data_IF_624292231461
#
_entry.id   IF_624292231461
#
_cell.length_a   1.000
_cell.length_b   1.000
_cell.length_c   1.000
_cell.angle_alpha   90.00
_cell.angle_beta   90.00
_cell.angle_gamma   90.00
#
_symmetry.space_group_name_H-M   'P 1'
#
loop_
_entity.id
_entity.type
_entity.pdbx_description
1 polymer ?
#
# COMPACT_ATOMS: atom_id res chain seq x y z
N UNK A 1 -18.37 1.00 18.90
CA UNK A 1 -18.37 1.68 19.89
C UNK A 1 -17.86 2.81 19.33
N UNK A 2 -18.47 4.21 19.40
CA UNK A 2 -17.89 5.39 19.46
C UNK A 2 -16.52 5.69 19.87
N UNK A 3 -16.15 5.05 21.23
CA UNK A 3 -14.90 5.19 21.73
C UNK A 3 -13.99 4.82 21.39
N UNK A 4 -12.79 5.81 21.42
CA UNK A 4 -11.20 5.36 21.07
C UNK A 4 -10.68 4.07 21.38
N UNK A 5 -10.44 2.87 20.92
CA UNK A 5 -9.54 1.51 21.15
C UNK A 5 -7.95 1.80 20.98
N UNK A 6 -7.63 1.37 22.43
CA UNK A 6 -5.80 1.48 22.02
C UNK A 6 -5.30 0.46 21.00
N UNK A 7 -4.34 0.91 20.40
CA UNK A 7 -3.70 0.24 18.98
C UNK A 7 -3.38 -1.22 19.07
N UNK A 8 -2.65 -1.73 20.91
CA UNK A 8 -2.25 -2.66 21.08
C UNK A 8 -3.24 -3.58 21.37
N UNK A 9 -4.44 -3.31 22.06
CA UNK A 9 -5.61 -4.06 22.31
C UNK A 9 -6.58 -4.25 20.70
N UNK A 10 -6.33 -3.80 19.86
CA UNK A 10 -6.90 -3.92 18.71
C UNK A 10 -6.45 -4.74 17.96
N UNK A 11 -5.21 -4.60 18.37
CA UNK A 11 -3.92 -5.64 17.35
C UNK A 11 -4.00 -6.89 17.66
N UNK A 12 -4.18 -7.23 19.51
CA UNK A 12 -4.29 -8.53 20.11
C UNK A 12 -5.46 -8.21 19.90
N UNK A 13 -6.36 -8.51 19.69
CA UNK A 13 -8.24 -9.05 18.93
C UNK A 13 -7.66 -9.40 17.59
N UNK A 14 -7.33 -8.99 16.59
CA UNK A 14 -7.03 -9.45 15.72
C UNK A 14 -6.02 -10.93 15.81
N UNK A 15 -5.34 -10.38 16.58
CA UNK A 15 -4.53 -11.67 16.51
C UNK A 15 -5.39 -12.72 16.93
N UNK A 16 -6.34 -12.86 17.86
CA UNK A 16 -6.95 -13.94 18.08
C UNK A 16 -7.74 -14.46 17.76
N UNK A 17 -8.15 -14.70 16.72
CA UNK A 17 -9.09 -15.06 15.84
C UNK A 17 -8.64 -16.40 14.98
N UNK A 18 -9.51 -17.35 14.54
CA UNK A 18 -8.87 -18.45 13.66
C UNK A 18 -9.50 -18.34 12.67
N UNK A 19 -8.75 -18.72 11.51
CA UNK A 19 -9.48 -18.90 10.12
C UNK A 19 -8.54 -18.21 9.12
N UNK A 20 -9.29 -18.01 8.05
CA UNK A 20 -8.33 -17.83 6.35
C UNK A 20 -8.60 -16.25 6.07
N UNK A 21 -8.26 -15.94 5.26
CA UNK A 21 -7.19 -14.38 5.08
C UNK A 21 -8.43 -13.20 4.77
N UNK A 22 -9.74 -13.83 4.19
CA UNK A 22 -10.97 -13.33 4.18
C UNK A 22 -12.01 -12.80 5.44
N UNK A 23 -12.12 -14.16 6.42
CA UNK A 23 -12.23 -13.83 7.45
C UNK A 23 -11.20 -12.90 8.60
N UNK A 24 -9.94 -12.87 8.63
CA UNK A 24 -9.36 -12.26 9.11
C UNK A 24 -9.62 -10.43 9.03
N UNK A 25 -9.68 -10.02 7.74
CA UNK A 25 -10.21 -8.87 7.93
C UNK A 25 -11.27 -8.17 8.38
N UNK A 26 -12.39 -9.44 8.04
CA UNK A 26 -13.84 -9.28 8.54
C UNK A 26 -13.63 -8.47 10.43
N UNK A 27 -12.88 -10.01 10.67
CA UNK A 27 -12.76 -9.76 12.40
C UNK A 27 -12.05 -8.89 13.09
N UNK A 28 -11.04 -8.36 11.88
CA UNK A 28 -10.78 -7.37 12.46
C UNK A 28 -11.38 -6.13 13.02
N UNK A 29 -12.02 -5.52 11.62
CA UNK A 29 -12.91 -4.42 11.26
C UNK A 29 -14.47 -4.85 12.08
N UNK A 30 -14.62 -6.15 12.39
CA UNK A 30 -15.68 -6.69 13.90
C UNK A 30 -15.30 -5.95 14.89
N UNK A 31 -13.83 -6.43 15.34
CA UNK A 31 -13.33 -5.89 16.80
C UNK A 31 -13.54 -4.33 17.00
N UNK A 32 -12.97 -3.61 15.84
CA UNK A 32 -12.52 -2.82 15.80
C UNK A 32 -14.14 -1.35 15.85
N UNK A 33 -15.26 -2.27 15.47
CA UNK A 33 -16.13 -1.65 15.54
C UNK A 33 -17.49 -1.90 16.82
N UNK A 34 -17.15 -3.43 17.80
CA UNK A 34 -17.38 -4.29 18.67
C UNK A 34 -17.50 -3.75 19.70
N UNK A 35 -15.67 -3.64 19.77
CA UNK A 35 -14.90 -3.66 21.04
C UNK A 35 -14.91 -5.25 21.52
N UNK A 36 -15.59 -6.20 21.24
CA UNK A 36 -15.65 -7.39 21.22
C UNK A 36 -14.01 -8.08 21.19
N UNK A 37 -13.66 -8.78 22.62
CA UNK A 37 -12.67 -9.79 22.28
C UNK A 37 -12.94 -11.36 21.93
N UNK A 38 -11.94 -11.52 20.98
CA UNK A 38 -11.84 -12.60 20.29
C UNK A 38 -11.98 -13.92 21.94
N UNK A 39 -12.70 -15.20 21.96
CA UNK A 39 -12.81 -16.06 22.97
C UNK A 39 -11.52 -16.94 22.87
N UNK A 40 -10.82 -17.45 23.46
CA UNK A 40 -10.43 -18.51 23.47
C UNK A 40 -11.17 -19.51 23.74
N UNK A 41 -10.70 -20.56 23.09
CA UNK A 41 -11.70 -21.93 23.38
C UNK A 41 -10.34 -23.22 23.09
N UNK A 42 -10.92 -24.21 23.48
CA UNK A 42 -10.02 -25.64 23.61
C UNK A 42 -10.59 -26.56 22.68
N UNK A 43 -9.11 -26.95 21.88
CA UNK A 43 -10.09 -27.55 19.83
C UNK A 43 -9.50 -28.77 20.55
N UNK A 44 -8.75 -29.21 21.70
CA UNK A 44 -8.58 -30.38 21.95
C UNK A 44 -9.42 -31.05 22.89
N UNK A 45 -10.02 -32.30 22.86
CA UNK A 45 -10.79 -32.92 23.82
C UNK A 45 -10.31 -33.03 25.33
N UNK A 46 -8.75 -33.65 25.23
CA UNK A 46 -8.18 -33.83 26.22
C UNK A 46 -6.92 -32.83 27.26
N UNK A 47 -6.39 -31.59 26.51
CA UNK A 47 -5.39 -31.06 26.08
C UNK A 47 -6.09 -29.18 26.21
N UNK A 48 -6.16 -28.47 27.18
CA UNK A 48 -6.07 -27.52 26.96
C UNK A 48 -4.73 -26.94 26.22
N UNK A 49 -5.51 -25.83 24.88
CA UNK A 49 -4.68 -25.68 23.52
C UNK A 49 -5.15 -24.19 23.62
N UNK A 50 -4.55 -23.34 23.61
CA UNK A 50 -4.68 -22.31 23.56
C UNK A 50 -5.14 -21.63 21.81
N UNK A 51 -6.38 -21.47 21.32
CA UNK A 51 -6.16 -21.43 19.94
C UNK A 51 -5.01 -20.58 19.23
N UNK A 52 -4.63 -21.23 18.53
CA UNK A 52 -3.62 -20.43 17.52
C UNK A 52 -4.01 -18.94 16.97
N UNK A 53 -3.29 -18.27 17.18
CA UNK A 53 -3.39 -16.74 16.98
C UNK A 53 -4.05 -15.98 15.54
N UNK A 54 -5.00 -15.83 15.46
CA UNK A 54 -6.13 -15.83 14.12
C UNK A 54 -4.80 -15.31 12.79
N UNK A 55 -3.67 -14.42 13.20
CA UNK A 55 -2.87 -13.86 12.22
C UNK A 55 -1.83 -13.41 13.57
N UNK A 56 -0.35 -13.43 13.35
CA UNK A 56 0.79 -13.12 13.98
C UNK A 56 0.29 -10.92 14.08
N UNK A 57 0.93 -10.87 14.99
CA UNK A 57 0.71 -9.60 15.88
C UNK A 57 1.16 -8.13 14.03
N UNK A 58 2.34 -8.49 13.51
CA UNK A 58 2.82 -8.01 12.72
C UNK A 58 1.93 -7.72 11.11
N UNK A 59 1.06 -8.91 11.04
CA UNK A 59 -0.04 -9.38 9.92
C UNK A 59 -1.39 -8.52 10.38
N UNK A 60 -1.50 -8.99 11.62
CA UNK A 60 -2.67 -7.84 12.56
C UNK A 60 -2.05 -5.99 12.36
N UNK A 61 -0.94 -6.06 12.73
CA UNK A 61 -0.80 -4.36 12.92
C UNK A 61 -0.61 -3.86 11.27
N UNK A 62 -0.39 -4.62 10.35
CA UNK A 62 -0.45 -4.31 8.74
C UNK A 62 -2.04 -4.43 8.10
N UNK A 63 -2.93 -4.98 8.86
CA UNK A 63 -4.47 -4.54 8.70
C UNK A 63 -5.09 -3.44 9.16
N UNK A 64 -4.78 -3.19 10.59
CA UNK A 64 -5.06 -1.57 11.01
C UNK A 64 -4.21 -0.59 10.42
N UNK A 65 -3.11 -0.70 9.69
CA UNK A 65 -2.37 0.34 8.83
C UNK A 65 -3.21 0.87 7.49
N UNK A 66 -3.36 -0.56 6.80
CA UNK A 66 -3.86 -0.40 6.00
C UNK A 66 -5.61 0.12 5.87
N UNK A 67 -6.29 -0.35 6.95
CA UNK A 67 -7.80 0.53 6.82
C UNK A 67 -7.45 2.37 7.34
N UNK A 68 -6.96 2.32 8.55
CA UNK A 68 -6.21 4.02 8.35
C UNK A 68 -5.80 4.34 7.14
N UNK A 69 -4.77 3.33 6.82
CA UNK A 69 -4.52 4.48 4.88
C UNK A 69 -5.70 4.26 4.20
N UNK A 70 -6.31 3.49 3.95
CA UNK A 70 -8.26 3.62 2.80
C UNK A 70 -9.11 4.77 3.70
N UNK A 71 -8.41 5.07 5.08
CA UNK A 71 -9.48 6.46 5.50
C UNK A 71 -10.42 5.73 6.18
N UNK A 72 -10.93 4.31 6.67
CA UNK A 72 -11.70 3.58 7.92
C UNK A 72 -11.45 4.20 8.76
N UNK A 73 -10.58 4.11 9.51
CA UNK A 73 -10.30 4.41 10.81
C UNK A 73 -9.57 5.36 10.86
N UNK A 74 -10.01 6.30 11.95
CA UNK A 74 -8.59 7.44 12.59
C UNK A 74 -7.97 7.13 13.60
N UNK A 75 -6.38 6.97 13.48
CA UNK A 75 -5.83 6.69 14.83
C UNK A 75 -5.26 8.15 14.88
N UNK A 76 -5.18 8.09 16.52
CA UNK A 76 -4.25 9.26 17.23
C UNK A 76 -3.49 8.59 17.78
N UNK A 77 -2.49 9.67 17.31
CA UNK A 77 -0.42 9.45 17.54
C UNK A 77 -0.41 9.90 18.47
N UNK A 78 -1.05 10.74 19.32
CA UNK A 78 -0.47 11.26 20.59
C UNK A 78 -1.18 9.73 22.15
N UNK A 79 -2.30 9.15 21.40
CA UNK A 79 -2.91 8.58 22.88
C UNK A 79 -2.86 7.23 21.99
N UNK A 80 -1.90 6.79 21.40
CA UNK A 80 -2.08 5.44 20.69
C UNK A 80 -3.06 5.07 20.34
N UNK A 81 -4.47 5.54 20.25
CA UNK A 81 -5.70 4.44 19.53
C UNK A 81 -6.06 4.91 18.16
N UNK A 82 -6.99 3.93 18.12
CA UNK A 82 -7.93 3.38 16.77
C UNK A 82 -9.55 4.49 16.95
N UNK A 83 -9.75 4.69 16.25
CA UNK A 83 -11.68 4.53 15.94
C UNK A 83 -12.32 4.73 14.65
N UNK A 84 -13.25 3.82 14.79
CA UNK A 84 -14.01 4.10 13.10
C UNK A 84 -14.42 5.43 13.03
N UNK A 85 -14.23 5.81 11.45
CA UNK A 85 -14.90 7.04 10.99
C UNK A 85 -15.98 6.67 10.72
N UNK A 86 -16.98 7.83 10.34
CA UNK A 86 -17.90 7.84 9.27
C UNK A 86 -17.74 6.91 7.71
N UNK A 87 -16.79 6.97 7.29
CA UNK A 87 -16.59 6.12 6.07
C UNK A 87 -16.20 4.76 6.64
N UNK A 88 -15.63 3.93 7.31
CA UNK A 88 -15.48 3.05 8.37
C UNK A 88 -17.30 2.79 8.41
N UNK A 89 -17.96 3.31 9.32
CA UNK A 89 -19.68 3.19 9.35
C UNK A 89 -20.06 2.98 8.44
N UNK A 90 -19.97 3.78 7.40
CA UNK A 90 -20.81 3.18 6.25
C UNK A 90 -20.53 1.92 5.43
N UNK A 91 -18.91 1.91 5.47
CA UNK A 91 -18.83 0.36 5.27
C UNK A 91 -19.05 -0.63 5.63
N UNK A 92 -19.46 -0.82 7.46
CA UNK A 92 -19.98 -1.87 7.77
C UNK A 92 -21.57 -1.86 7.92
N UNK A 93 -22.19 -0.70 7.80
CA UNK A 93 -23.67 -0.99 7.71
C UNK A 93 -24.08 -0.92 6.18
N UNK A 94 -23.46 -0.63 5.29
CA UNK A 94 -23.93 -1.05 3.38
C UNK A 94 -24.60 -2.57 3.65
N UNK A 95 -25.79 -2.64 3.20
CA UNK A 95 -26.62 -3.87 3.23
C UNK A 95 -26.15 -4.47 1.68
N UNK A 96 -25.90 -4.17 1.02
CA UNK A 96 -25.35 -5.00 -0.60
C UNK A 96 -24.05 -4.71 -0.55
N UNK A 97 -23.45 -5.43 -1.58
CA UNK A 97 -22.26 -5.70 -1.98
C UNK A 97 -21.74 -4.81 -2.94
N UNK A 98 -22.99 -3.93 -3.30
CA UNK A 98 -22.47 -3.08 -4.95
C UNK A 98 -22.50 -1.87 -3.59
N UNK A 99 -23.02 -1.28 -2.43
CA UNK A 99 -22.53 -0.65 -1.70
C UNK A 99 -21.43 -0.45 -1.27
N UNK A 100 -20.95 -1.57 -0.52
CA UNK A 100 -19.31 -1.72 -0.07
C UNK A 100 -18.27 -1.80 -1.55
N UNK A 101 -18.91 -2.47 -2.43
CA UNK A 101 -17.72 -1.89 -3.57
C UNK A 101 -17.76 -0.45 -3.61
N UNK A 102 -18.75 0.30 -3.72
CA UNK A 102 -18.85 1.89 -3.83
C UNK A 102 -18.12 2.36 -3.15
N UNK A 103 -18.43 2.15 -1.55
CA UNK A 103 -17.69 2.80 -0.65
C UNK A 103 -15.66 2.46 -0.75
N UNK A 104 -15.79 1.03 -1.07
CA UNK A 104 -14.02 0.88 -1.22
C UNK A 104 -13.73 0.96 -2.44
N UNK A 105 -14.25 1.82 -3.81
CA UNK A 105 -13.65 2.02 -5.12
C UNK A 105 -13.42 3.71 -4.54
N UNK A 106 -14.64 4.45 -3.55
CA UNK A 106 -13.92 5.93 -2.97
C UNK A 106 -12.66 5.87 -2.20
N UNK A 107 -12.69 4.53 -1.38
CA UNK A 107 -11.40 4.51 -0.42
C UNK A 107 -10.53 4.69 -1.25
N UNK A 108 -9.90 3.42 -2.04
CA UNK A 108 -8.88 3.02 -3.21
C UNK A 108 -8.39 4.32 -4.13
N UNK A 109 -9.52 4.98 -4.66
CA UNK A 109 -9.39 6.33 -5.47
C UNK A 109 -8.34 7.56 -3.92
N UNK A 110 -8.91 7.48 -3.45
CA UNK A 110 -8.72 8.44 -2.07
C UNK A 110 -6.63 8.04 -2.09
N UNK A 111 -6.35 6.51 -2.28
CA UNK A 111 -5.15 6.35 -1.41
C UNK A 111 -4.45 6.00 -2.66
N UNK A 112 -3.32 7.01 -2.80
CA UNK A 112 -2.17 7.17 -4.37
C UNK A 112 -1.64 5.65 -4.58
N UNK A 113 -1.04 5.20 -4.21
CA UNK A 113 -0.65 3.49 -4.53
C UNK A 113 -1.30 2.85 -5.54
N UNK A 114 -2.64 2.76 -4.79
CA UNK A 114 -3.76 2.33 -6.47
C UNK A 114 -3.90 3.26 -7.14
N UNK A 115 -4.14 4.54 -6.87
CA UNK A 115 -3.65 5.22 -8.38
C UNK A 115 -2.77 4.88 -9.35
N UNK A 116 -1.48 5.00 -8.62
CA UNK A 116 -0.44 4.40 -9.26
C UNK A 116 -0.39 3.39 -10.15
N UNK A 117 -1.09 2.09 -9.25
CA UNK A 117 -1.36 0.67 -10.12
C UNK A 117 -2.51 0.84 -11.25
N UNK A 118 -3.48 1.95 -11.02
CA UNK A 118 -4.70 1.93 -11.96
C UNK A 118 -3.48 2.64 -13.23
N UNK A 119 -3.33 3.44 -13.59
CA UNK A 119 -2.67 4.54 -14.31
C UNK A 119 -1.20 3.51 -14.51
N UNK A 120 -0.69 2.72 -14.14
CA UNK A 120 0.06 2.06 -14.70
C UNK A 120 -0.16 0.66 -15.71
N UNK A 121 -1.64 0.50 -14.96
CA UNK A 121 -2.29 -0.77 -16.08
C UNK A 121 -3.10 -0.39 -16.91
N UNK A 122 -3.55 1.06 -17.03
CA UNK A 122 -4.30 1.61 -18.39
C UNK A 122 -2.99 2.07 -19.60
N UNK A 123 -1.86 2.38 -18.75
CA UNK A 123 -1.25 2.83 -20.01
C UNK A 123 -0.35 1.48 -20.52
N UNK A 124 -0.10 0.68 -19.67
CA UNK A 124 0.45 -0.47 -20.18
C UNK A 124 -0.52 -1.86 -20.50
N UNK A 125 -1.55 -1.86 -19.95
CA UNK A 125 -2.22 -2.97 -20.53
C UNK A 125 -2.49 -3.84 -19.38
N UNK A 126 -1.59 -4.81 -19.87
CA UNK A 126 -1.58 -6.11 -19.26
C UNK A 126 0.00 -5.99 -18.71
N UNK A 127 -0.07 -6.30 -17.42
CA UNK A 127 1.39 -6.61 -16.40
C UNK A 127 1.40 -7.38 -15.28
N UNK A 128 2.71 -8.19 -15.33
CA UNK A 128 2.80 -9.16 -14.64
C UNK A 128 3.28 -8.12 -12.84
N UNK A 129 2.53 -8.91 -11.84
CA UNK A 129 3.31 -8.11 -10.33
C UNK A 129 4.70 -7.71 -10.41
N UNK A 130 5.87 -8.72 -10.49
CA UNK A 130 7.05 -7.80 -10.86
C UNK A 130 7.23 -6.76 -11.83
N UNK A 131 6.50 -6.40 -12.71
CA UNK A 131 5.91 -5.29 -13.91
C UNK A 131 5.47 -4.02 -13.02
N UNK A 132 4.59 -4.12 -12.03
CA UNK A 132 3.95 -3.36 -11.04
C UNK A 132 5.12 -2.87 -10.10
N UNK A 133 5.50 -3.91 -9.78
CA UNK A 133 6.58 -3.45 -8.03
C UNK A 133 7.37 -2.79 -8.52
N UNK A 134 8.31 -3.35 -9.84
CA UNK A 134 9.26 -2.26 -9.93
C UNK A 134 8.65 -0.80 -10.33
N UNK A 135 7.42 -0.81 -10.43
CA UNK A 135 7.71 0.84 -10.69
C UNK A 135 6.18 1.61 -9.40
N UNK A 136 6.21 0.88 -8.82
CA UNK A 136 5.86 0.76 -7.21
C UNK A 136 6.29 1.91 -5.96
N UNK A 137 6.53 2.66 -5.33
CA UNK A 137 7.04 2.56 -4.02
C UNK A 137 8.21 3.85 -4.64
N UNK A 138 9.25 3.62 -3.48
CA UNK A 138 10.70 3.73 -3.47
C UNK A 138 11.66 2.92 -3.45
N UNK A 139 12.59 3.17 -4.61
CA UNK A 139 12.99 2.11 -5.49
C UNK A 139 14.24 1.97 -4.08
N UNK A 140 14.59 0.87 -4.62
CA UNK A 140 15.63 0.29 -3.19
C UNK A 140 14.94 0.18 -1.25
N UNK A 141 14.00 0.62 -1.39
CA UNK A 141 14.08 0.26 -0.40
C UNK A 141 13.41 -1.12 0.18
N UNK A 142 13.75 -1.30 1.21
CA UNK A 142 13.46 -3.09 1.34
C UNK A 142 11.68 -3.38 1.88
N UNK A 143 10.83 -2.26 1.70
CA UNK A 143 9.35 -2.19 1.60
C UNK A 143 9.02 -2.39 0.23
N UNK A 144 9.61 -1.97 -0.66
CA UNK A 144 9.00 -1.99 -2.00
C UNK A 144 9.81 -2.41 -2.84
N UNK A 145 10.92 -3.42 -2.39
CA UNK A 145 11.83 -3.60 -3.42
C UNK A 145 11.17 -4.91 -4.26
N UNK A 146 10.70 -4.67 -5.68
CA UNK A 146 10.46 -5.70 -6.66
C UNK A 146 11.46 -7.24 -6.58
N UNK A 147 10.78 -8.48 -7.09
CA UNK A 147 11.74 -8.95 -7.54
C UNK A 147 11.76 -9.27 -8.81
N UNK A 148 13.25 -9.30 -9.59
CA UNK A 148 13.41 -8.88 -10.62
C UNK A 148 12.96 -10.00 -11.21
N UNK A 149 11.75 -9.69 -12.69
CA UNK A 149 11.16 -10.91 -13.37
C UNK A 149 12.04 -11.87 -14.08
N UNK A 150 13.09 -11.36 -14.66
CA UNK A 150 13.99 -11.55 -15.72
C UNK A 150 14.62 -12.93 -14.64
N UNK A 151 15.37 -12.94 -13.46
CA UNK A 151 15.95 -13.43 -12.70
C UNK A 151 14.81 -14.84 -12.05
N UNK A 152 13.64 -14.44 -11.74
CA UNK A 152 12.42 -15.28 -11.53
C UNK A 152 12.09 -16.11 -12.76
N UNK A 153 12.37 -15.30 -13.99
CA UNK A 153 11.86 -16.14 -14.97
C UNK A 153 13.33 -17.34 -15.44
N UNK A 154 14.04 -16.81 -15.40
CA UNK A 154 15.38 -17.83 -15.62
C UNK A 154 15.28 -18.96 -15.03
N UNK A 155 15.28 -18.63 -13.42
CA UNK A 155 15.25 -19.52 -12.44
C UNK A 155 14.07 -20.80 -12.68
N UNK A 156 13.17 -20.07 -12.75
CA UNK A 156 12.30 -21.26 -13.64
C UNK A 156 12.52 -21.99 -14.22
N UNK A 157 12.83 -21.66 -15.60
CA UNK A 157 12.98 -22.54 -16.67
C UNK A 157 14.23 -23.32 -16.84
N UNK A 158 14.93 -22.32 -16.03
CA UNK A 158 16.18 -23.67 -15.84
C UNK A 158 15.97 -24.66 -14.36
N UNK A 159 15.15 -24.62 -13.67
CA UNK A 159 14.98 -25.78 -13.15
C UNK A 159 14.45 -26.93 -13.14
N UNK A 160 15.06 -28.30 -12.89
CA UNK A 160 14.64 -29.45 -13.68
C UNK A 160 13.78 -30.12 -12.46
N UNK A 161 13.57 -29.76 -11.48
CA UNK A 161 12.81 -30.25 -10.79
C UNK A 161 11.40 -29.55 -10.51
N UNK A 162 10.24 -30.68 -10.06
CA UNK A 162 8.91 -30.13 -10.21
C UNK A 162 9.05 -29.59 -8.69
N UNK A 163 9.77 -29.98 -7.30
CA UNK A 163 9.29 -29.79 -6.38
C UNK A 163 10.08 -27.87 -6.42
N UNK A 164 11.28 -27.60 -7.54
CA UNK A 164 12.01 -26.30 -7.33
C UNK A 164 11.20 -25.81 -7.99
N UNK A 165 10.10 -26.12 -9.22
CA UNK A 165 9.43 -25.15 -9.85
C UNK A 165 8.56 -24.80 -8.74
N UNK A 166 7.43 -25.65 -8.13
CA UNK A 166 6.55 -25.36 -7.09
C UNK A 166 6.91 -24.17 -6.03
N UNK A 167 7.92 -24.63 -5.49
CA UNK A 167 8.89 -23.51 -4.40
C UNK A 167 9.11 -22.34 -5.00
N UNK A 168 9.61 -22.40 -6.20
CA UNK A 168 9.55 -20.68 -7.18
C UNK A 168 7.86 -20.20 -7.37
N UNK A 169 7.16 -20.95 -7.52
CA UNK A 169 5.71 -20.45 -7.92
C UNK A 169 5.40 -19.97 -6.13
N UNK A 170 5.48 -20.90 -5.01
CA UNK A 170 4.74 -20.46 -3.88
C UNK A 170 5.76 -19.52 -3.27
N UNK A 171 7.03 -19.45 -2.94
CA UNK A 171 7.58 -18.54 -2.36
C UNK A 171 8.32 -18.00 -2.66
N UNK A 172 8.12 -17.51 -3.89
CA UNK A 172 8.62 -16.48 -4.67
C UNK A 172 7.63 -15.22 -5.60
N UNK A 173 7.01 -16.00 -6.50
CA UNK A 173 5.99 -15.69 -7.53
C UNK A 173 4.89 -15.58 -5.96
N UNK A 174 4.64 -16.55 -5.31
CA UNK A 174 3.58 -16.60 -4.23
C UNK A 174 3.68 -14.87 -3.45
N UNK A 175 5.18 -14.72 -2.65
CA UNK A 175 5.66 -13.56 -1.41
C UNK A 175 5.89 -12.41 -2.12
N UNK A 176 6.64 -12.45 -3.15
CA UNK A 176 7.17 -11.23 -3.57
C UNK A 176 6.24 -10.51 -4.19
N UNK A 177 6.40 -8.80 -4.21
CA UNK A 177 5.77 -8.06 -5.01
C UNK A 177 4.54 -7.75 -3.85
N UNK A 178 4.59 -7.90 -2.32
CA UNK A 178 3.47 -7.95 -2.37
C UNK A 178 2.61 -6.84 -2.06
N UNK A 179 3.47 -5.27 -1.85
CA UNK A 179 2.14 -4.70 -2.46
C UNK A 179 1.69 -4.12 -3.08
N UNK A 180 1.85 -4.74 -4.53
CA UNK A 180 1.61 -4.77 -5.89
C UNK A 180 0.58 -5.65 -6.35
N UNK A 181 0.72 -6.98 -5.65
CA UNK A 181 -0.37 -7.77 -5.43
C UNK A 181 -1.57 -7.60 -4.48
N UNK A 182 -1.33 -7.45 -3.71
CA UNK A 182 -2.54 -6.76 -2.31
C UNK A 182 -3.17 -5.52 -3.08
N UNK A 183 -2.47 -4.54 -3.68
CA UNK A 183 -3.24 -3.36 -4.27
C UNK A 183 -4.13 -3.88 -5.63
N UNK A 184 -3.59 -5.06 -6.11
CA UNK A 184 -4.43 -5.70 -7.15
C UNK A 184 -5.30 -6.53 -6.80
N UNK A 185 -5.50 -7.32 -5.61
CA UNK A 185 -6.51 -8.03 -5.13
C UNK A 185 -7.33 -7.13 -4.60
N UNK A 186 -7.26 -6.23 -4.45
CA UNK A 186 -8.21 -5.42 -4.12
C UNK A 186 -9.35 -4.67 -5.16
N UNK A 187 -8.24 -4.71 -6.15
CA UNK A 187 -8.52 -4.23 -7.50
C UNK A 187 -9.87 -5.14 -7.93
N UNK A 188 -9.09 -5.76 -8.07
CA UNK A 188 -9.81 -7.60 -8.62
C UNK A 188 -11.28 -7.58 -7.70
N UNK A 189 -11.29 -7.80 -6.51
CA UNK A 189 -12.45 -7.48 -5.45
C UNK A 189 -13.66 -6.75 -5.98
N UNK A 190 -13.40 -5.81 -6.29
CA UNK A 190 -14.52 -4.55 -6.66
C UNK A 190 -14.75 -4.81 -8.08
N UNK A 191 -13.91 -5.46 -8.73
CA UNK A 191 -14.12 -5.59 -10.56
C UNK A 191 -13.37 -4.59 -11.19
N UNK A 192 -12.49 -3.78 -10.70
CA UNK A 192 -11.68 -2.72 -11.91
C UNK A 192 -10.54 -3.21 -12.05
N UNK A 193 -10.30 -4.45 -11.85
CA UNK A 193 -8.59 -5.25 -12.01
C UNK A 193 -9.23 -6.48 -12.28
N UNK A 194 -8.82 -7.77 -13.25
CA UNK A 194 -9.01 -9.27 -13.57
C UNK A 194 -8.07 -9.33 -13.62
N UNK A 195 -7.26 -10.60 -13.00
CA UNK A 195 -6.21 -11.86 -12.99
C UNK A 195 -6.47 -12.50 -14.36
N UNK A 196 -5.57 -12.09 -14.95
CA UNK A 196 -5.24 -13.17 -16.32
C UNK A 196 -3.70 -13.18 -16.32
N UNK A 197 -3.28 -14.62 -16.39
CA UNK A 197 -2.10 -14.81 -16.53
C UNK A 197 -1.01 -14.69 -17.84
N UNK A 198 0.36 -14.21 -17.70
CA UNK A 198 1.11 -13.36 -19.43
C UNK A 198 2.19 -14.10 -19.36
N UNK A 199 1.80 -14.36 -20.77
CA UNK A 199 3.02 -15.03 -21.39
C UNK A 199 4.58 -14.12 -21.36
N UNK A 200 5.30 -14.11 -20.91
CA UNK A 200 6.40 -13.21 -20.73
C UNK A 200 7.92 -14.38 -21.39
N UNK A 201 8.64 -13.19 -22.48
CA UNK A 201 9.71 -13.44 -23.27
C UNK A 201 11.06 -12.85 -22.49
N UNK A 202 11.53 -13.46 -22.34
CA UNK A 202 12.78 -12.95 -21.45
C UNK A 202 14.58 -13.09 -22.34
N UNK A 203 14.94 -11.97 -22.43
CA UNK A 203 16.52 -12.46 -22.97
C UNK A 203 17.40 -12.34 -22.02
N UNK A 204 18.40 -13.19 -21.68
CA UNK A 204 19.18 -13.05 -20.58
C UNK A 204 20.89 -13.96 -21.07
N UNK A 205 21.71 -13.37 -20.92
CA UNK A 205 22.99 -14.23 -21.37
C UNK A 205 23.23 -14.44 -22.98
N UNK A 206 22.69 -13.93 -23.79
CA UNK A 206 22.16 -14.47 -25.31
C UNK A 206 21.15 -15.58 -25.14
N UNK A 207 20.50 -16.30 -24.19
CA UNK A 207 19.50 -17.10 -24.26
C UNK A 207 18.18 -16.81 -24.37
N UNK A 208 17.17 -16.90 -24.91
CA UNK A 208 15.81 -16.65 -24.44
C UNK A 208 15.12 -17.79 -23.52
N UNK A 209 14.40 -16.86 -22.66
CA UNK A 209 13.28 -17.89 -22.20
C UNK A 209 12.10 -17.33 -21.70
N UNK A 210 11.29 -18.09 -22.14
CA UNK A 210 9.83 -18.19 -22.30
C UNK A 210 8.78 -18.96 -21.33
N UNK A 211 7.96 -17.74 -19.96
CA UNK A 211 7.53 -18.85 -19.09
C UNK A 211 6.06 -17.82 -18.75
N UNK A 212 4.97 -18.68 -18.16
CA UNK A 212 3.87 -17.98 -17.82
C UNK A 212 3.89 -17.45 -16.60
N UNK A 213 3.49 -16.35 -16.30
CA UNK A 213 3.48 -15.65 -14.74
C UNK A 213 1.48 -15.67 -14.43
N UNK A 214 1.50 -16.26 -13.70
CA UNK A 214 -0.14 -16.59 -13.32
C UNK A 214 -0.45 -14.98 -12.64
N UNK A 215 0.61 -14.52 -11.98
CA UNK A 215 0.43 -13.01 -11.33
C UNK A 215 0.22 -12.12 -11.69
N UNK A 216 -0.45 -11.69 -13.05
CA UNK A 216 -0.54 -10.93 -14.08
C UNK A 216 -1.63 -10.12 -13.96
N UNK A 217 -2.41 -8.84 -14.25
CA UNK A 217 -3.69 -8.08 -14.18
C UNK A 217 -3.61 -7.32 -15.43
N UNK A 218 -4.91 -7.38 -15.81
CA UNK A 218 -5.36 -6.26 -16.69
C UNK A 218 -6.67 -4.90 -15.75
N UNK A 219 -6.92 -4.09 -16.69
CA UNK A 219 -7.69 -2.86 -16.06
C UNK A 219 -8.77 -3.45 -16.59
N UNK A 220 -9.84 -3.33 -16.31
CA UNK A 220 -11.43 -3.33 -17.13
C UNK A 220 -11.73 -1.98 -17.21
N UNK A 221 -13.24 -2.14 -18.43
CA UNK A 221 -13.43 -0.65 -18.52
C UNK A 221 -13.86 0.05 -17.20
N UNK A 222 -14.66 -0.59 -16.60
CA UNK A 222 -14.84 -0.14 -15.29
C UNK A 222 -13.95 0.57 -14.46
N UNK A 223 -12.60 0.11 -14.12
CA UNK A 223 -11.18 0.15 -13.72
C UNK A 223 -10.39 1.85 -14.18
N UNK A 224 -11.07 1.49 -15.75
CA UNK A 224 -10.74 3.20 -16.45
C UNK A 224 -11.28 4.04 -16.25
N UNK A 225 -12.94 4.24 -16.44
CA UNK A 225 -13.79 4.85 -15.77
C UNK A 225 -13.36 5.56 -15.16
N UNK A 226 -13.34 5.13 -13.85
CA UNK A 226 -13.28 5.24 -12.41
C UNK A 226 -12.15 5.77 -12.07
N UNK A 227 -10.73 5.49 -12.21
CA UNK A 227 -10.03 6.18 -12.21
C UNK A 227 -9.49 7.29 -13.28
N UNK A 228 -10.23 7.65 -14.46
CA UNK A 228 -9.92 8.62 -15.52
C UNK A 228 -10.88 9.67 -14.40
N UNK A 229 -11.84 9.23 -13.72
CA UNK A 229 -12.61 10.29 -12.92
C UNK A 229 -11.76 11.24 -11.96
N UNK A 230 -11.42 10.05 -11.50
CA UNK A 230 -10.27 10.41 -10.30
C UNK A 230 -9.30 11.40 -10.34
N UNK A 231 -8.92 11.05 -11.86
CA UNK A 231 -7.28 11.79 -11.80
C UNK A 231 -7.60 13.42 -12.48
N UNK A 232 -9.12 13.48 -13.41
CA UNK A 232 -8.94 14.75 -13.40
C UNK A 232 -9.19 14.39 -14.76
N UNK A 233 -9.28 13.93 -15.70
CA UNK A 233 -9.22 13.77 -17.08
C UNK A 233 -10.63 13.41 -17.18
N UNK A 234 -11.78 13.17 -16.58
CA UNK A 234 -13.29 13.35 -16.75
C UNK A 234 -13.29 15.02 -16.18
N UNK A 235 -14.10 15.19 -16.21
CA UNK A 235 -14.73 16.81 -15.63
C UNK A 235 -14.73 17.26 -14.39
N UNK A 236 -15.04 16.07 -13.17
CA UNK A 236 -15.35 16.28 -11.93
C UNK A 236 -13.93 16.93 -11.14
N UNK A 237 -13.21 16.96 -11.38
CA UNK A 237 -12.51 17.53 -10.69
C UNK A 237 -11.14 16.38 -9.78
N UNK A 238 -10.39 17.08 -9.40
CA UNK A 238 -8.78 15.86 -8.79
C UNK A 238 -9.51 15.64 -7.18
N UNK A 239 -9.13 14.11 -7.12
CA UNK A 239 -10.05 13.64 -6.25
C UNK A 239 -8.73 13.97 -4.93
N UNK A 240 -8.90 14.04 -3.96
CA UNK A 240 -8.04 14.36 -2.49
C UNK A 240 -7.66 12.96 -2.30
N UNK A 241 -6.41 13.11 -1.61
CA UNK A 241 -5.46 12.26 -1.56
C UNK A 241 -5.00 12.27 -0.26
N UNK A 242 -4.94 11.26 0.46
CA UNK A 242 -4.92 10.98 1.85
C UNK A 242 -3.35 10.20 1.64
N UNK A 243 -2.59 11.13 2.55
CA UNK A 243 -1.37 10.53 2.67
C UNK A 243 -0.72 10.83 3.94
N UNK A 244 -0.43 9.00 4.10
CA UNK A 244 -0.02 8.82 5.87
C UNK A 244 1.20 8.76 5.60
N UNK A 245 1.79 8.62 6.62
CA UNK A 245 4.05 9.21 6.67
C UNK A 245 4.37 7.68 6.70
N UNK A 246 3.92 6.43 7.22
CA UNK A 246 4.56 5.26 7.02
C UNK A 246 4.09 4.64 5.32
N UNK A 247 3.58 5.26 4.53
CA UNK A 247 3.33 5.74 2.94
C UNK A 247 4.75 5.78 2.19
N UNK A 248 5.74 6.81 3.24
CA UNK A 248 6.70 7.65 3.04
C UNK A 248 7.92 7.03 2.60
N UNK A 249 7.98 5.77 3.75
CA UNK A 249 9.29 4.96 3.51
C UNK A 249 8.80 3.31 3.89
N UNK A 250 9.39 2.54 3.59
CA UNK A 250 9.66 1.12 4.59
C UNK A 250 10.09 1.41 5.74
N UNK A 251 10.45 -0.76 6.07
CA UNK A 251 10.81 -0.65 7.66
C UNK A 251 12.47 -0.50 7.55
N UNK A 252 12.76 0.09 7.36
CA UNK A 252 14.39 0.49 7.03
C UNK A 252 14.69 1.13 8.26
N UNK A 253 15.91 0.70 8.74
CA UNK A 253 16.29 1.19 10.00
C UNK A 253 16.55 2.96 10.37
N UNK A 254 16.50 3.63 8.96
CA UNK A 254 16.12 5.28 8.72
C UNK A 254 15.00 5.63 8.36
N UNK A 255 14.12 4.57 8.40
CA UNK A 255 12.60 4.62 7.85
C UNK A 255 12.07 6.39 8.45
N UNK A 256 12.54 6.94 9.49
CA UNK A 256 11.47 7.57 10.16
C UNK A 256 11.96 8.84 10.12
N UNK A 257 13.84 9.16 9.72
CA UNK A 257 14.44 10.11 9.21
C UNK A 257 13.97 10.35 7.27
N UNK A 258 13.46 8.86 7.04
CA UNK A 258 13.13 9.56 5.47
C UNK A 258 11.72 9.80 5.59
N UNK A 259 10.93 9.37 6.01
CA UNK A 259 9.58 9.66 6.53
C UNK A 259 9.18 11.18 6.56
N UNK A 260 10.05 11.73 7.62
CA UNK A 260 9.95 13.09 8.11
C UNK A 260 10.90 13.39 6.89
N UNK A 261 11.80 13.82 6.29
CA UNK A 261 11.91 14.72 4.88
C UNK A 261 11.19 14.79 3.92
N UNK A 262 10.52 13.42 3.33
CA UNK A 262 9.26 13.35 2.26
C UNK A 262 7.99 13.92 2.82
N UNK A 263 7.82 14.06 4.15
CA UNK A 263 6.56 15.21 4.80
C UNK A 263 7.22 16.02 4.60
N UNK A 264 7.74 17.06 4.73
CA UNK A 264 8.57 17.96 4.51
C UNK A 264 8.31 18.45 3.71
N UNK A 265 8.83 17.89 2.45
CA UNK A 265 9.09 18.01 0.98
C UNK A 265 7.16 18.16 0.46
N UNK A 266 6.69 16.97 0.82
CA UNK A 266 4.89 17.40 0.40
C UNK A 266 4.60 18.71 1.10
N UNK A 267 5.15 18.77 2.83
CA UNK A 267 4.61 19.97 3.00
C UNK A 267 4.29 21.40 2.18
N UNK A 268 6.09 21.58 1.92
CA UNK A 268 6.76 22.89 1.15
C UNK A 268 5.64 22.84 -0.34
N UNK A 269 5.46 21.69 -0.91
CA UNK A 269 4.87 21.59 -2.56
C UNK A 269 3.26 21.88 -1.93
N UNK A 270 2.86 22.29 -0.49
CA UNK A 270 0.90 21.81 -0.53
C UNK A 270 0.97 23.35 -0.45
N UNK A 271 1.24 24.15 -1.03
CA UNK A 271 0.77 25.63 -1.52
C UNK A 271 0.54 25.57 -3.38
N UNK A 272 1.10 24.12 -3.79
CA UNK A 272 0.88 23.79 -5.40
C UNK A 272 1.80 25.10 -6.00
N UNK A 273 3.10 25.78 -5.70
CA UNK A 273 3.47 26.66 -5.97
C UNK A 273 4.88 25.27 -7.19
N UNK A 274 4.83 25.60 -8.59
CA UNK A 274 6.07 25.37 -8.69
C UNK A 274 7.51 25.40 -7.88
N UNK A 275 8.06 24.39 -7.36
CA UNK A 275 9.48 24.55 -6.93
C UNK A 275 10.54 23.68 -7.51
N UNK A 276 12.23 24.56 -7.81
CA UNK A 276 13.05 23.55 -8.02
C UNK A 276 13.69 22.59 -7.11
N UNK A 277 14.40 21.77 -7.33
CA UNK A 277 14.81 20.83 -6.17
C UNK A 277 16.08 22.08 -5.55
N UNK A 278 16.91 23.31 -5.97
CA UNK A 278 17.48 23.96 -5.34
C UNK A 278 16.41 24.95 -4.14
N UNK A 279 15.66 25.21 -4.57
CA UNK A 279 14.59 25.24 -3.34
C UNK A 279 14.07 24.73 -2.42
N UNK A 280 13.68 23.20 -2.75
CA UNK A 280 13.18 22.39 -1.65
C UNK A 280 14.36 22.08 -0.92
N UNK A 281 15.68 21.92 -1.48
CA UNK A 281 16.86 21.70 -0.62
C UNK A 281 17.24 22.95 0.29
N UNK A 282 17.10 24.10 -0.54
CA UNK A 282 16.79 25.20 1.18
C UNK A 282 16.07 25.46 2.08
N UNK A 283 15.04 24.39 1.90
CA UNK A 283 13.65 24.61 2.50
C UNK A 283 14.36 23.88 3.74
N UNK A 284 14.72 22.10 3.55
CA UNK A 284 15.36 21.35 4.19
C UNK A 284 16.41 21.80 5.18
N UNK A 285 17.18 22.44 4.30
CA UNK A 285 18.40 22.88 5.34
C UNK A 285 17.68 23.79 6.30
N UNK A 286 16.75 24.74 6.16
CA UNK A 286 16.22 25.49 7.31
C UNK A 286 15.36 24.67 7.96
N UNK A 287 15.21 23.64 8.01
CA UNK A 287 14.30 22.28 8.62
C UNK A 287 15.93 21.61 9.62
N UNK A 288 17.19 21.89 9.31
CA UNK A 288 17.99 21.38 9.35
C UNK A 288 18.16 20.25 9.49
N UNK A 289 17.54 19.41 7.88
CA UNK A 289 18.12 18.61 7.16
C UNK A 289 19.09 18.74 5.69
N UNK A 290 20.61 18.46 6.13
CA UNK A 290 20.95 19.23 4.52
C UNK A 290 20.94 17.75 3.84
N UNK A 291 21.00 17.65 2.75
CA UNK A 291 20.32 16.51 1.77
C UNK A 291 20.96 17.20 0.34
N UNK A 292 21.65 15.69 -0.21
CA UNK A 292 22.11 16.13 -1.60
C UNK A 292 20.82 16.31 -2.68
N UNK A 293 21.43 17.60 -3.80
CA UNK A 293 20.18 17.78 -4.97
C UNK A 293 19.60 16.07 -5.32
N UNK A 294 20.85 14.94 -5.64
CA UNK A 294 20.45 13.79 -5.76
C UNK A 294 19.19 12.96 -5.43
N UNK A 295 19.74 12.96 -3.79
CA UNK A 295 18.31 12.50 -2.74
C UNK A 295 17.50 13.08 -3.30
N UNK A 296 16.84 14.37 -3.46
CA UNK A 296 15.84 14.70 -3.60
C UNK A 296 14.90 14.87 -4.30
N UNK A 297 15.89 14.50 -5.77
CA UNK A 297 15.73 13.71 -6.87
C UNK A 297 15.32 12.53 -7.07
N UNK A 298 15.76 11.59 -5.76
CA UNK A 298 15.32 10.01 -5.89
C UNK A 298 13.76 9.84 -5.02
N UNK A 299 13.65 10.98 -3.85
CA UNK A 299 12.49 11.24 -3.29
C UNK A 299 11.58 11.55 -4.50
N UNK A 300 11.41 12.77 -5.02
CA UNK A 300 10.77 13.24 -5.90
C UNK A 300 10.11 12.57 -7.18
N UNK A 301 11.19 11.09 -7.57
CA UNK A 301 10.81 9.77 -8.22
C UNK A 301 9.99 9.08 -7.39
N UNK A 302 10.49 9.13 -5.98
CA UNK A 302 9.46 8.03 -5.55
C UNK A 302 8.27 8.29 -4.77
N UNK A 303 7.84 9.53 -4.84
CA UNK A 303 6.44 10.36 -4.42
C UNK A 303 6.23 10.10 -5.54
N UNK A 304 6.26 10.05 -6.82
CA UNK A 304 5.28 10.00 -8.29
C UNK A 304 5.26 8.65 -8.28
N UNK A 305 5.98 7.71 -8.10
CA UNK A 305 5.62 5.95 -7.86
C UNK A 305 4.95 5.68 -6.54
N UNK A 306 4.68 6.26 -5.89
CA UNK A 306 3.70 6.19 -4.76
C UNK A 306 2.18 6.34 -4.99
N UNK A 307 2.14 7.28 -6.41
CA UNK A 307 0.58 7.88 -6.89
C UNK A 307 0.35 9.19 -6.70
N UNK A 308 1.55 9.72 -6.08
CA UNK A 308 1.22 11.28 -6.12
C UNK A 308 0.94 11.90 -7.58
N UNK A 309 0.54 12.89 -7.59
CA UNK A 309 0.53 13.83 -8.68
C UNK A 309 1.44 14.79 -8.32
N UNK A 310 2.64 14.46 -8.93
CA UNK A 310 3.71 15.64 -9.31
C UNK A 310 4.09 15.79 -10.38
N UNK A 311 3.75 17.05 -11.18
CA UNK A 311 4.12 17.57 -12.51
C UNK A 311 5.45 18.02 -12.43
N UNK A 312 6.52 17.22 -13.21
CA UNK A 312 8.07 18.11 -13.55
C UNK A 312 8.08 18.70 -14.64
N UNK A 313 7.87 19.74 -15.31
CA UNK A 313 8.25 20.76 -15.99
C UNK A 313 9.43 20.80 -17.04
N UNK A 314 10.77 19.88 -16.56
CA UNK A 314 11.90 19.62 -17.03
C UNK A 314 13.24 20.77 -15.72
N UNK A 315 12.25 21.56 -14.97
CA UNK A 315 13.10 22.52 -14.16
C UNK A 315 12.99 22.45 -12.69
N UNK A 316 11.21 22.14 -12.79
CA UNK A 316 10.20 22.43 -11.47
C UNK A 316 9.58 21.37 -11.23
N UNK A 317 9.04 20.92 -9.83
CA UNK A 317 8.41 20.48 -9.56
C UNK A 317 7.04 21.19 -8.80
N UNK A 318 5.67 20.56 -9.05
CA UNK A 318 4.53 20.95 -8.47
C UNK A 318 3.56 20.00 -8.11
N UNK A 319 3.28 20.24 -7.32
CA UNK A 319 2.11 19.19 -6.69
C UNK A 319 0.63 19.68 -6.75
N UNK A 320 0.32 18.84 -7.96
CA UNK A 320 -0.94 19.00 -8.27
C UNK A 320 -2.28 18.10 -7.52
N UNK A 321 -1.73 17.14 -6.72
CA UNK A 321 -2.82 16.49 -5.88
C UNK A 321 -3.29 17.27 -4.87
N UNK A 322 -4.56 17.52 -4.69
CA UNK A 322 -4.91 17.63 -3.40
C UNK A 322 -4.56 16.82 -1.82
N UNK A 323 -3.78 17.37 -1.29
CA UNK A 323 -3.26 16.90 0.45
C UNK A 323 -4.50 16.96 1.14
N UNK A 324 -5.76 16.21 1.33
CA UNK A 324 -6.60 16.37 2.25
C UNK A 324 -6.09 15.84 3.85
N UNK A 325 -5.12 15.21 3.25
CA UNK A 325 -4.61 14.49 5.04
C UNK A 325 -3.28 14.46 4.64
N UNK A 326 -2.26 15.15 5.52
CA UNK A 326 -1.08 14.67 5.89
C UNK A 326 -0.76 14.03 7.40
N UNK A 327 -1.21 12.68 7.74
CA UNK A 327 -1.38 12.26 9.11
C UNK A 327 0.38 12.49 9.91
N UNK A 328 0.21 12.90 10.52
CA UNK A 328 1.65 13.25 11.11
C UNK A 328 1.94 11.80 11.63
N UNK A 329 3.10 11.75 12.03
CA UNK A 329 3.94 10.64 12.49
C UNK A 329 4.06 11.13 14.01
N UNK A 330 4.10 9.76 14.61
CA UNK A 330 4.28 9.60 16.21
C UNK A 330 5.45 10.18 16.59
N UNK A 331 5.29 11.36 16.94
CA UNK A 331 6.28 12.08 17.48
C UNK A 331 7.04 11.68 18.67
N UNK A 332 6.74 10.84 19.41
CA UNK A 332 7.53 9.98 20.74
C UNK A 332 8.51 9.33 20.08
N UNK A 333 8.14 8.58 19.09
CA UNK A 333 9.69 8.32 18.36
C UNK A 333 10.92 8.93 18.00
N UNK A 334 10.38 10.07 17.78
CA UNK A 334 11.60 10.88 17.52
C UNK A 334 12.07 11.69 18.66
N UNK A 335 11.52 11.40 19.84
CA UNK A 335 12.04 12.11 20.83
C UNK A 335 13.30 11.25 21.55
N UNK A 336 13.35 9.59 21.03
CA UNK A 336 13.96 8.72 21.54
C UNK A 336 15.19 8.89 20.81
N UNK A 337 15.50 9.14 19.76
CA UNK A 337 16.64 9.02 18.66
C UNK A 337 17.42 10.75 18.66
N UNK A 338 17.07 11.81 19.55
CA UNK A 338 17.70 12.39 19.46
C UNK A 338 18.51 12.36 21.03
#
# INVERSE_FOLDING_TARGET
SEKPIDYDLLKGQGAGGAGRSQAKCSGLVQAAITGQQFKEYVIDNKKIRMKKPYTDDWTADGFIRWAVSLGFLDYDYDNDTCRINDMGRSFVMAKSSEEKKSILGHAFLSYPPVCRVLGLLERNGHMTKFEIGSQLGFTDEAGFTSFPQNIWVQAYEEATDADEKKKLRTDTEGSSDKYARMICGWLEHIGWVRRKSKLVREAIGGKHYTCEISSAFEITQDGIDNYRRAVGKASCGRVAKIVYREMLASKAPDANYLRMRRSLVLEYLSDHSPRTIEDIQAFLRSREMDEKCTTIRDDMTGLVNIGLDLEFDGARYKLNAKIERLVPYNTNVVKETT
#
